data_IF_630538198809
#
_entry.id   IF_630538198809
#
_cell.length_a   1.000
_cell.length_b   1.000
_cell.length_c   1.000
_cell.angle_alpha   90.00
_cell.angle_beta   90.00
_cell.angle_gamma   90.00
#
_symmetry.space_group_name_H-M   'P 1'
#
loop_
_entity.id
_entity.type
_entity.pdbx_description
1 polymer ?
#
# COMPACT_ATOMS: atom_id res chain seq x y z
N UNK A 1 4.23 -11.00 -70.42
CA UNK A 1 4.84 -10.74 -69.01
C UNK A 1 3.22 -10.64 -68.18
N UNK A 2 3.50 -11.10 -67.26
CA UNK A 2 2.53 -11.53 -66.45
C UNK A 2 2.79 -10.47 -65.27
N UNK A 3 1.51 -9.00 -65.07
CA UNK A 3 1.77 -8.64 -64.00
C UNK A 3 1.73 -9.09 -62.53
N UNK A 4 3.11 -8.95 -61.72
CA UNK A 4 3.53 -9.62 -60.33
C UNK A 4 2.13 -9.04 -59.65
N UNK A 5 1.17 -9.38 -59.35
CA UNK A 5 -0.01 -9.53 -58.26
C UNK A 5 0.80 -8.72 -56.94
N UNK A 6 0.67 -7.28 -56.72
CA UNK A 6 1.25 -7.23 -55.28
C UNK A 6 -0.04 -7.53 -54.41
N UNK A 7 1.19 -7.86 -53.36
CA UNK A 7 0.38 -8.88 -52.30
C UNK A 7 -0.07 -7.77 -51.20
N UNK A 8 -1.06 -8.29 -50.75
CA UNK A 8 -2.00 -7.21 -50.01
C UNK A 8 -0.98 -7.11 -48.57
N UNK A 9 -1.60 -5.82 -48.06
CA UNK A 9 -1.29 -5.38 -46.40
C UNK A 9 -1.37 -6.50 -46.01
N UNK A 10 -0.33 -6.93 -45.16
CA UNK A 10 -0.09 -8.14 -43.84
C UNK A 10 0.57 -9.20 -44.34
N UNK A 11 1.02 -9.82 -46.28
CA UNK A 11 1.12 -10.74 -46.09
C UNK A 11 2.04 -11.07 -45.73
N UNK A 12 3.30 -10.07 -45.82
CA UNK A 12 4.95 -10.53 -45.36
C UNK A 12 5.85 -10.67 -47.23
N UNK A 13 6.81 -10.43 -46.87
CA UNK A 13 7.70 -10.44 -48.08
C UNK A 13 8.94 -11.61 -48.20
N UNK A 14 8.58 -12.76 -48.74
CA UNK A 14 9.91 -13.62 -48.93
C UNK A 14 10.88 -13.66 -50.21
N UNK A 15 12.09 -13.33 -50.00
CA UNK A 15 13.62 -12.86 -50.75
C UNK A 15 14.20 -13.77 -50.90
N UNK A 16 15.40 -13.74 -51.80
CA UNK A 16 16.41 -14.62 -51.81
C UNK A 16 17.65 -13.56 -51.39
N UNK A 17 18.40 -13.98 -50.11
CA UNK A 17 19.05 -12.76 -49.75
C UNK A 17 20.49 -13.31 -50.76
N UNK A 18 20.72 -12.05 -51.48
CA UNK A 18 22.18 -12.43 -52.89
C UNK A 18 23.30 -12.42 -52.24
N UNK A 19 23.69 -12.39 -51.24
CA UNK A 19 25.03 -12.55 -50.50
C UNK A 19 25.32 -14.21 -49.39
N UNK A 20 24.18 -14.62 -49.47
CA UNK A 20 24.10 -15.80 -48.73
C UNK A 20 23.75 -17.07 -49.16
N UNK A 21 22.71 -16.89 -50.50
CA UNK A 21 22.08 -17.47 -51.38
C UNK A 21 20.53 -17.82 -50.39
N UNK A 22 20.33 -17.73 -49.02
CA UNK A 22 19.53 -17.98 -48.29
C UNK A 22 18.26 -17.16 -48.69
N UNK A 23 16.89 -17.79 -47.75
CA UNK A 23 15.53 -17.03 -48.17
C UNK A 23 15.59 -16.03 -47.04
N UNK A 24 15.23 -15.01 -46.67
CA UNK A 24 14.39 -14.07 -45.91
C UNK A 24 13.50 -13.68 -46.10
N UNK A 25 12.34 -14.15 -45.19
CA UNK A 25 10.61 -13.52 -44.74
C UNK A 25 11.00 -12.00 -44.05
N UNK A 26 10.35 -10.89 -44.48
CA UNK A 26 10.83 -9.46 -44.00
C UNK A 26 8.56 -9.15 -43.96
N UNK A 27 8.13 -8.66 -41.99
CA UNK A 27 7.32 -8.30 -42.14
C UNK A 27 7.17 -7.15 -41.32
N UNK A 28 6.24 -6.60 -40.86
CA UNK A 28 6.47 -5.02 -40.27
C UNK A 28 4.77 -5.82 -38.97
N UNK A 29 5.59 -5.05 -37.67
CA UNK A 29 5.04 -5.51 -36.79
C UNK A 29 5.05 -4.14 -35.84
N UNK A 30 4.04 -3.43 -35.47
CA UNK A 30 4.21 -2.38 -34.59
C UNK A 30 4.63 -0.98 -35.53
N UNK A 31 4.47 -0.69 -36.89
CA UNK A 31 5.04 -0.17 -37.78
C UNK A 31 6.77 0.00 -37.79
N UNK A 32 7.40 -1.47 -37.22
CA UNK A 32 8.64 -1.31 -37.28
C UNK A 32 8.83 -3.11 -38.23
N UNK A 33 9.84 -2.58 -39.03
CA UNK A 33 9.97 -3.49 -40.13
C UNK A 33 11.34 -4.60 -39.37
N UNK A 34 10.47 -6.17 -39.53
CA UNK A 34 11.37 -7.52 -39.10
C UNK A 34 11.92 -8.65 -39.98
N UNK A 35 12.91 -8.96 -39.76
CA UNK A 35 13.14 -10.30 -40.66
C UNK A 35 13.42 -11.04 -40.11
N UNK A 36 13.07 -12.57 -40.57
CA UNK A 36 13.24 -14.12 -40.48
C UNK A 36 14.12 -14.55 -41.29
N UNK A 37 14.84 -15.57 -40.78
CA UNK A 37 16.23 -15.59 -41.82
C UNK A 37 16.03 -17.45 -41.64
N UNK A 38 16.18 -17.83 -43.05
CA UNK A 38 16.50 -19.40 -43.44
C UNK A 38 17.86 -19.97 -42.21
N UNK A 39 17.45 -20.93 -41.95
CA UNK A 39 18.36 -21.89 -41.43
C UNK A 39 19.35 -22.50 -41.77
N UNK A 40 20.37 -22.80 -41.71
CA UNK A 40 21.46 -23.56 -42.62
C UNK A 40 21.46 -24.99 -43.18
N UNK A 41 20.35 -25.01 -42.48
CA UNK A 41 19.73 -27.33 -42.87
C UNK A 41 18.46 -27.23 -42.89
N UNK A 42 17.97 -26.21 -43.27
CA UNK A 42 16.48 -25.76 -43.29
C UNK A 42 16.13 -26.10 -44.57
N UNK A 43 15.18 -26.60 -45.29
CA UNK A 43 14.48 -27.13 -46.63
C UNK A 43 13.54 -25.44 -46.91
N UNK A 44 13.27 -25.40 -48.14
CA UNK A 44 12.71 -24.20 -48.65
C UNK A 44 11.41 -24.10 -47.97
N UNK A 45 10.59 -25.40 -48.05
CA UNK A 45 9.39 -25.70 -47.74
C UNK A 45 8.86 -25.19 -46.21
N UNK A 46 9.70 -25.55 -45.63
CA UNK A 46 10.09 -25.54 -44.16
C UNK A 46 10.19 -24.34 -43.46
N UNK A 47 11.16 -23.26 -44.29
CA UNK A 47 10.80 -21.95 -44.19
C UNK A 47 9.68 -21.47 -44.33
N UNK A 48 9.17 -21.64 -45.51
CA UNK A 48 7.83 -21.10 -45.99
C UNK A 48 6.98 -21.05 -44.87
N UNK A 49 6.66 -22.73 -44.40
CA UNK A 49 5.44 -22.89 -43.71
C UNK A 49 5.94 -21.74 -42.42
N UNK A 50 7.42 -22.20 -41.95
CA UNK A 50 7.26 -21.27 -40.48
C UNK A 50 7.04 -20.12 -40.57
N UNK A 51 7.71 -19.30 -41.74
CA UNK A 51 7.41 -17.83 -41.67
C UNK A 51 5.88 -17.17 -42.26
N UNK A 52 5.12 -18.65 -42.90
CA UNK A 52 3.30 -18.35 -42.71
C UNK A 52 2.92 -18.08 -41.29
N UNK A 53 3.17 -19.48 -40.82
CA UNK A 53 2.92 -19.34 -38.96
C UNK A 53 2.88 -17.66 -38.38
N UNK A 54 4.11 -17.36 -38.48
CA UNK A 54 4.54 -16.49 -38.21
C UNK A 54 3.63 -15.03 -38.58
N UNK A 55 3.36 -14.99 -39.86
CA UNK A 55 2.34 -14.08 -40.58
C UNK A 55 0.66 -14.09 -40.03
N UNK A 56 0.55 -15.75 -40.09
CA UNK A 56 -0.74 -15.77 -39.37
C UNK A 56 -1.22 -15.47 -37.86
N UNK A 57 0.11 -15.31 -36.98
CA UNK A 57 0.27 -14.98 -35.34
C UNK A 57 0.37 -13.62 -35.52
N UNK A 58 1.00 -12.59 -36.07
CA UNK A 58 0.79 -11.43 -36.02
C UNK A 58 -0.63 -10.65 -37.10
N UNK A 59 -1.59 -11.37 -37.93
CA UNK A 59 -2.24 -11.04 -38.53
C UNK A 59 -3.91 -11.32 -37.35
N UNK A 60 -3.16 -12.30 -36.46
CA UNK A 60 -4.29 -12.83 -35.39
C UNK A 60 -4.11 -11.69 -34.53
N UNK A 61 -2.79 -10.88 -34.39
CA UNK A 61 -2.52 -9.98 -33.14
C UNK A 61 -2.08 -10.71 -31.88
N UNK A 62 -1.61 -11.53 -31.90
CA UNK A 62 -1.07 -12.92 -31.13
C UNK A 62 0.41 -12.70 -30.81
N UNK A 63 0.81 -11.94 -31.61
CA UNK A 63 2.25 -12.73 -31.89
C UNK A 63 2.92 -11.61 -30.85
N UNK A 64 4.28 -12.74 -30.04
CA UNK A 64 5.17 -12.27 -29.15
C UNK A 64 6.50 -12.11 -29.20
N UNK A 65 7.13 -11.19 -29.58
CA UNK A 65 8.45 -11.34 -29.79
C UNK A 65 9.36 -11.75 -28.80
N UNK A 66 10.39 -12.25 -29.50
CA UNK A 66 11.39 -12.76 -28.31
C UNK A 66 11.83 -11.11 -26.95
N UNK A 67 11.96 -11.41 -26.04
CA UNK A 67 12.38 -10.19 -25.00
C UNK A 67 13.46 -11.02 -23.73
N UNK A 68 14.19 -10.55 -23.51
CA UNK A 68 14.94 -10.80 -22.32
C UNK A 68 14.71 -9.90 -21.18
N UNK A 69 13.69 -8.88 -20.84
CA UNK A 69 12.69 -8.57 -20.05
C UNK A 69 12.61 -9.27 -19.40
N UNK A 70 12.94 -8.66 -18.05
CA UNK A 70 12.89 -9.99 -16.59
C UNK A 70 11.50 -9.49 -15.88
N UNK A 71 11.49 -10.16 -15.17
CA UNK A 71 10.18 -9.46 -13.91
C UNK A 71 10.66 -8.58 -13.01
N UNK A 72 11.86 -8.41 -12.81
CA UNK A 72 12.67 -7.73 -11.87
C UNK A 72 12.75 -6.20 -12.01
N UNK A 73 13.15 -6.31 -13.63
CA UNK A 73 12.85 -5.22 -14.60
C UNK A 73 11.33 -4.40 -14.56
N UNK A 74 10.35 -5.22 -15.06
CA UNK A 74 8.64 -5.09 -14.91
C UNK A 74 8.58 -3.85 -13.58
N UNK A 75 8.75 -4.92 -12.38
CA UNK A 75 8.49 -5.00 -11.59
C UNK A 75 8.75 -3.25 -11.12
N UNK A 76 10.12 -3.37 -11.07
CA UNK A 76 10.93 -2.20 -10.79
C UNK A 76 10.45 -0.47 -11.59
N UNK A 77 10.60 -0.99 -12.93
CA UNK A 77 10.12 0.42 -13.90
C UNK A 77 9.07 0.68 -13.48
N UNK A 78 7.78 0.10 -13.25
CA UNK A 78 6.20 0.02 -12.13
C UNK A 78 6.53 0.77 -11.49
N UNK A 79 7.25 0.38 -10.21
CA UNK A 79 7.18 1.15 -8.81
C UNK A 79 7.69 2.25 -9.39
N UNK A 80 8.82 2.70 -10.05
CA UNK A 80 9.33 4.17 -10.26
C UNK A 80 8.32 5.06 -11.59
N UNK A 81 7.64 4.16 -12.29
CA UNK A 81 6.87 4.88 -12.97
C UNK A 81 6.00 5.77 -12.19
N UNK A 82 5.21 5.01 -11.15
CA UNK A 82 3.96 5.08 -9.99
C UNK A 82 4.66 6.44 -8.93
N UNK A 83 6.26 6.42 -9.08
CA UNK A 83 6.72 7.58 -7.49
C UNK A 83 6.63 8.50 -8.68
N UNK A 84 7.16 8.70 -9.71
CA UNK A 84 7.67 9.77 -10.47
C UNK A 84 6.32 10.91 -10.99
N UNK A 85 5.14 9.41 -11.12
CA UNK A 85 3.31 9.87 -11.26
C UNK A 85 3.00 10.72 -10.53
N UNK A 86 3.59 10.50 -9.31
CA UNK A 86 2.65 11.06 -7.68
C UNK A 86 1.99 10.28 -7.32
N UNK A 87 2.10 9.16 -7.44
CA UNK A 87 -0.12 8.26 -7.99
C UNK A 87 0.86 7.54 -6.47
N UNK A 88 1.89 7.52 -5.67
CA UNK A 88 2.24 6.76 -4.53
C UNK A 88 2.53 7.95 -3.54
N UNK A 89 2.35 7.35 -2.22
CA UNK A 89 3.01 8.12 -1.38
C UNK A 89 4.56 7.76 -1.06
N UNK A 90 5.78 8.61 -0.63
CA UNK A 90 6.77 7.81 -0.16
C UNK A 90 6.59 6.89 0.75
N UNK A 91 6.10 6.76 1.78
CA UNK A 91 6.23 5.58 2.45
C UNK A 91 5.71 4.32 1.51
N UNK A 92 4.98 4.49 0.59
CA UNK A 92 4.28 3.27 0.08
C UNK A 92 5.28 2.88 -1.34
N UNK A 93 5.97 3.63 -1.61
CA UNK A 93 6.91 3.79 -2.84
C UNK A 93 8.36 2.89 -1.83
N UNK A 94 8.75 3.79 -0.39
CA UNK A 94 9.84 2.84 0.38
C UNK A 94 9.72 0.99 0.55
N UNK A 95 8.52 1.05 0.88
CA UNK A 95 7.75 -0.15 1.26
C UNK A 95 7.57 -1.04 -0.53
N UNK A 96 7.41 -0.45 -1.46
CA UNK A 96 7.15 -0.96 -2.97
C UNK A 96 8.41 -1.95 -2.80
N UNK A 97 9.70 -0.99 -2.78
CA UNK A 97 11.07 -0.96 -2.66
C UNK A 97 11.25 -2.21 -2.41
N UNK A 98 11.11 -1.77 -0.30
CA UNK A 98 11.36 -3.56 0.20
C UNK A 98 10.69 -4.63 0.24
N UNK A 99 9.37 -4.68 -1.06
CA UNK A 99 8.56 -6.22 -1.11
C UNK A 99 9.36 -6.08 -2.63
N UNK A 100 10.06 -5.10 -3.36
CA UNK A 100 11.20 -5.96 -4.21
C UNK A 100 12.54 -6.91 -3.52
N UNK A 101 12.55 -6.16 -2.82
CA UNK A 101 14.07 -6.59 -2.38
C UNK A 101 14.02 -8.25 -1.55
N UNK A 102 12.40 -8.31 -1.23
CA UNK A 102 11.93 -9.59 -0.11
C UNK A 102 11.84 -10.42 -1.38
N UNK A 103 11.09 -10.35 -3.01
CA UNK A 103 10.85 -10.68 -3.80
C UNK A 103 12.17 -11.60 -4.11
N UNK A 104 12.83 -10.64 -4.85
CA UNK A 104 14.88 -10.96 -5.44
C UNK A 104 15.39 -12.08 -4.39
N UNK A 105 14.99 -12.39 -2.90
CA UNK A 105 15.28 -13.24 -2.04
C UNK A 105 14.63 -14.72 -2.39
N UNK A 106 12.97 -14.27 -2.25
CA UNK A 106 12.15 -15.48 -2.15
C UNK A 106 12.16 -16.20 -3.46
N UNK A 107 12.35 -15.45 -4.73
CA UNK A 107 11.98 -15.59 -6.13
C UNK A 107 13.34 -15.63 -6.85
N UNK A 108 13.95 -16.04 -6.07
CA UNK A 108 15.66 -15.69 -6.84
C UNK A 108 15.76 -17.12 -8.00
N UNK A 109 14.93 -17.81 -7.97
CA UNK A 109 14.99 -19.23 -9.05
C UNK A 109 14.45 -18.68 -10.25
N UNK A 110 13.80 -17.03 -10.52
CA UNK A 110 13.22 -17.06 -11.60
C UNK A 110 12.95 -15.16 -12.06
N UNK A 111 13.23 -14.31 -10.49
CA UNK A 111 12.99 -13.51 -11.06
C UNK A 111 13.79 -12.73 -12.19
N UNK A 112 15.22 -12.62 -12.29
CA UNK A 112 15.89 -12.51 -13.27
C UNK A 112 15.82 -13.07 -14.31
N UNK A 113 15.14 -13.94 -14.55
CA UNK A 113 15.18 -14.71 -16.12
C UNK A 113 14.29 -14.03 -16.97
N UNK A 114 14.27 -14.18 -18.24
CA UNK A 114 13.55 -13.46 -19.03
C UNK A 114 12.20 -14.25 -18.92
N UNK A 115 11.07 -13.12 -18.17
CA UNK A 115 9.37 -13.39 -18.15
C UNK A 115 8.60 -13.79 -19.17
N UNK A 116 9.40 -14.85 -20.29
CA UNK A 116 9.22 -15.57 -20.98
C UNK A 116 9.16 -17.06 -20.69
N UNK A 117 10.24 -17.01 -19.94
CA UNK A 117 10.72 -18.60 -19.65
C UNK A 117 10.32 -18.53 -18.01
N UNK A 118 9.37 -18.27 -17.58
CA UNK A 118 8.90 -18.46 -15.80
C UNK A 118 8.36 -19.21 -16.27
N UNK A 119 7.80 -20.18 -15.71
CA UNK A 119 6.67 -21.25 -15.37
C UNK A 119 6.43 -20.99 -14.38
N UNK A 120 4.81 -21.76 -14.57
CA UNK A 120 4.30 -22.05 -13.49
C UNK A 120 4.93 -22.89 -12.34
N UNK A 121 5.70 -24.15 -12.13
CA UNK A 121 6.41 -24.71 -11.24
C UNK A 121 7.64 -23.63 -10.91
N UNK A 122 7.64 -22.46 -11.24
CA UNK A 122 9.11 -21.67 -10.87
C UNK A 122 8.47 -20.57 -9.70
N UNK A 123 7.01 -20.55 -9.78
CA UNK A 123 6.33 -20.05 -8.88
C UNK A 123 5.85 -20.82 -7.93
N UNK A 124 5.76 -21.98 -8.34
CA UNK A 124 5.27 -23.01 -6.72
C UNK A 124 6.32 -23.50 -6.18
N UNK A 125 7.56 -23.64 -6.55
CA UNK A 125 8.93 -23.75 -6.36
C UNK A 125 9.18 -22.33 -5.11
N UNK A 126 8.94 -21.25 -5.34
CA UNK A 126 9.01 -19.90 -4.71
C UNK A 126 8.32 -20.19 -3.14
N UNK A 127 7.12 -20.47 -3.44
CA UNK A 127 5.95 -20.71 -2.58
C UNK A 127 6.80 -21.21 -0.94
N UNK A 128 7.44 -22.07 -0.75
CA UNK A 128 8.10 -22.62 0.28
C UNK A 128 8.82 -21.16 1.05
N UNK A 129 10.01 -20.61 0.02
CA UNK A 129 10.29 -19.28 0.99
C UNK A 129 9.54 -18.45 0.86
N UNK A 130 8.57 -18.23 0.38
CA UNK A 130 7.14 -16.87 0.81
C UNK A 130 6.94 -17.55 1.99
N UNK A 131 6.56 -18.65 2.74
CA UNK A 131 5.79 -18.98 3.50
C UNK A 131 6.66 -18.24 5.14
N UNK A 132 7.95 -18.03 4.87
CA UNK A 132 8.83 -17.78 6.24
C UNK A 132 8.54 -16.07 6.50
N UNK A 133 7.75 -15.33 5.56
CA UNK A 133 7.79 -13.97 6.05
C UNK A 133 6.04 -13.54 6.67
N UNK A 134 5.94 -12.70 7.33
CA UNK A 134 4.20 -12.50 7.77
C UNK A 134 3.59 -12.59 6.13
N UNK A 135 2.02 -12.50 7.12
CA UNK A 135 1.17 -12.36 6.21
C UNK A 135 1.13 -10.96 5.02
N UNK A 136 1.08 -10.20 6.17
CA UNK A 136 1.29 -8.93 4.86
C UNK A 136 2.42 -8.95 4.35
N UNK A 137 3.38 -9.41 4.89
CA UNK A 137 4.79 -9.30 3.75
C UNK A 137 4.21 -9.92 2.00
N UNK A 138 3.63 -11.44 2.63
CA UNK A 138 3.44 -12.48 1.90
C UNK A 138 2.08 -11.70 0.38
N UNK A 139 1.21 -10.93 1.49
CA UNK A 139 0.11 -10.46 0.47
C UNK A 139 0.90 -9.33 -0.61
N UNK A 140 1.56 -8.45 -0.12
CA UNK A 140 2.25 -8.03 -0.85
C UNK A 140 3.12 -8.06 -2.22
N UNK A 141 3.86 -9.12 -1.80
CA UNK A 141 5.11 -9.48 -2.58
C UNK A 141 3.87 -10.02 -3.83
N UNK A 142 2.98 -11.04 -3.09
CA UNK A 142 1.91 -11.57 -4.48
C UNK A 142 1.26 -10.47 -5.19
N UNK A 143 0.60 -9.97 -4.50
CA UNK A 143 0.09 -8.34 -5.37
C UNK A 143 1.22 -7.81 -6.55
N UNK A 144 2.37 -7.40 -5.79
CA UNK A 144 3.34 -6.73 -6.90
C UNK A 144 4.25 -7.81 -8.15
N UNK A 145 3.86 -9.40 -7.56
CA UNK A 145 4.03 -10.16 -8.79
C UNK A 145 3.09 -10.10 -9.58
N UNK A 146 1.74 -10.25 -8.79
CA UNK A 146 0.48 -10.75 -10.15
C UNK A 146 0.63 -8.95 -10.94
N UNK A 147 0.92 -7.93 -10.62
CA UNK A 147 0.97 -6.64 -11.07
C UNK A 147 2.17 -6.87 -12.53
N UNK A 148 3.47 -7.23 -11.59
CA UNK A 148 4.62 -7.47 -12.86
C UNK A 148 3.80 -8.23 -13.96
N UNK A 149 3.72 -9.64 -13.45
CA UNK A 149 3.10 -10.60 -14.79
C UNK A 149 1.62 -9.82 -15.70
N UNK A 150 0.52 -9.23 -15.16
CA UNK A 150 -0.23 -8.37 -15.67
C UNK A 150 0.25 -7.15 -16.66
N UNK A 151 1.71 -6.71 -16.23
CA UNK A 151 2.44 -5.38 -17.24
C UNK A 151 2.74 -6.10 -18.21
N UNK A 152 3.58 -7.48 -17.91
CA UNK A 152 4.30 -8.26 -19.36
C UNK A 152 3.26 -8.84 -20.21
N UNK A 153 1.59 -9.42 -19.83
CA UNK A 153 0.97 -9.44 -20.89
C UNK A 153 -0.14 -8.58 -20.92
N UNK A 154 -0.09 -7.43 -20.55
CA UNK A 154 -0.40 -6.00 -21.34
C UNK A 154 -0.96 -6.02 -22.47
N UNK A 155 -1.83 -5.55 -23.39
CA UNK A 155 -1.79 -5.21 -24.83
C UNK A 155 -0.66 -4.31 -25.63
N UNK A 156 0.04 -3.77 -24.35
CA UNK A 156 0.85 -2.61 -24.92
C UNK A 156 2.31 -3.31 -24.54
N UNK A 157 2.43 -4.29 -23.76
CA UNK A 157 3.72 -4.74 -23.31
C UNK A 157 4.11 -6.22 -24.40
N UNK A 158 3.23 -6.80 -24.34
CA UNK A 158 2.90 -8.56 -25.11
C UNK A 158 4.10 -9.01 -25.26
N UNK A 159 4.27 -9.18 -23.84
CA UNK A 159 5.62 -10.18 -23.26
C UNK A 159 5.68 -11.39 -22.92
N UNK A 160 4.50 -11.79 -22.59
CA UNK A 160 3.45 -13.08 -22.50
C UNK A 160 2.45 -12.66 -22.49
N UNK A 161 1.63 -14.34 -23.46
CA UNK A 161 0.22 -13.89 -23.84
C UNK A 161 -0.67 -14.10 -22.97
N UNK A 162 -0.59 -14.53 -21.35
CA UNK A 162 -1.31 -14.17 -20.31
C UNK A 162 -0.83 -14.26 -19.25
N UNK A 163 -1.31 -13.63 -18.13
CA UNK A 163 -0.97 -13.93 -16.91
C UNK A 163 -0.87 -14.51 -16.43
N UNK A 164 0.32 -15.54 -16.05
CA UNK A 164 0.14 -16.72 -15.30
C UNK A 164 -0.13 -16.81 -13.68
N UNK A 165 0.17 -15.84 -13.38
CA UNK A 165 -0.57 -16.03 -11.85
C UNK A 165 -2.27 -15.50 -11.59
N UNK A 166 -3.12 -15.88 -12.87
CA UNK A 166 -4.04 -15.69 -13.14
C UNK A 166 -4.50 -17.32 -12.56
N UNK A 167 -3.75 -18.47 -13.33
CA UNK A 167 -3.92 -19.53 -12.82
C UNK A 167 -4.92 -20.06 -11.54
N UNK A 168 -5.84 -21.06 -11.70
CA UNK A 168 -7.04 -20.95 -10.55
C UNK A 168 -6.30 -22.18 -9.60
N UNK A 169 -5.18 -23.01 -9.80
CA UNK A 169 -4.82 -23.79 -9.12
C UNK A 169 -3.41 -23.14 -7.95
N UNK A 170 -2.98 -22.13 -8.76
CA UNK A 170 -2.15 -20.94 -8.10
C UNK A 170 -3.01 -20.12 -7.14
N UNK A 171 -2.58 -21.28 -5.53
CA UNK A 171 -2.83 -20.36 -4.68
C UNK A 171 -1.47 -19.62 -3.72
N UNK A 172 -2.29 -18.34 -3.35
CA UNK A 172 -1.33 -17.84 -2.67
C UNK A 172 -1.15 -18.50 -0.88
N UNK A 173 0.66 -18.48 -1.21
CA UNK A 173 1.24 -19.10 -0.07
C UNK A 173 0.75 -18.39 1.38
N UNK A 174 0.71 -19.49 2.46
CA UNK A 174 0.08 -19.26 3.77
C UNK A 174 1.22 -18.85 4.67
N UNK A 175 1.23 -17.63 5.42
CA UNK A 175 2.43 -17.80 6.41
C UNK A 175 2.71 -18.76 7.24
N UNK A 176 3.85 -18.91 7.68
CA UNK A 176 3.95 -20.29 8.96
C UNK A 176 4.24 -19.16 10.45
N UNK A 177 4.08 -18.12 10.01
CA UNK A 177 3.85 -16.88 11.13
C UNK A 177 2.65 -16.46 11.41
N UNK A 178 2.52 -16.79 12.62
CA UNK A 178 1.33 -16.92 13.53
C UNK A 178 1.36 -15.23 13.75
N UNK A 179 0.58 -14.55 13.80
CA UNK A 179 0.68 -12.89 14.11
C UNK A 179 -0.48 -13.11 14.44
N UNK A 180 -0.72 -12.51 16.01
CA UNK A 180 -1.52 -12.12 17.17
C UNK A 180 -2.22 -11.01 16.51
N UNK A 181 -3.47 -11.05 16.49
CA UNK A 181 -4.39 -9.47 16.54
C UNK A 181 -4.00 -8.82 17.75
N UNK A 182 -3.39 -7.97 17.12
CA UNK A 182 -3.54 -6.38 18.69
C UNK A 182 -5.20 -6.52 18.64
N UNK A 183 -5.63 -6.82 20.15
CA UNK A 183 -6.81 -6.32 20.69
C UNK A 183 -6.84 -5.14 21.02
N UNK A 184 -8.04 -3.75 21.73
CA UNK A 184 -8.32 -3.20 22.17
C UNK A 184 -7.82 -3.41 23.69
N UNK A 185 -7.12 -2.07 24.30
CA UNK A 185 -6.68 -2.02 25.50
C UNK A 185 -7.78 -2.27 26.65
N UNK A 186 -8.27 -3.44 27.64
CA UNK A 186 -9.17 -3.49 28.43
C UNK A 186 -9.50 -2.37 29.06
N UNK A 187 -10.72 -2.61 29.54
CA UNK A 187 -11.29 -0.75 30.70
C UNK A 187 -10.20 -0.87 31.81
N UNK A 188 -9.42 -2.02 32.56
CA UNK A 188 -8.93 -1.92 33.51
C UNK A 188 -7.22 -1.25 32.95
N UNK A 189 -6.87 -1.91 31.84
CA UNK A 189 -5.73 -1.26 31.32
C UNK A 189 -5.84 0.37 30.92
N UNK A 190 -6.92 0.58 30.28
CA UNK A 190 -7.28 1.88 29.80
C UNK A 190 -7.34 2.71 31.12
N UNK A 191 -8.01 2.52 32.35
CA UNK A 191 -7.99 3.00 33.36
C UNK A 191 -6.71 3.15 33.77
N UNK A 192 -5.86 2.00 33.93
CA UNK A 192 -4.56 2.16 34.34
C UNK A 192 -3.25 4.11 33.72
N UNK A 193 -3.76 3.07 32.14
CA UNK A 193 -3.01 4.26 31.53
C UNK A 193 -3.20 5.85 32.07
N UNK A 194 -4.57 6.05 31.64
CA UNK A 194 -5.11 7.11 32.37
C UNK A 194 -4.47 7.87 33.59
N UNK A 195 -4.69 7.03 34.36
CA UNK A 195 -3.66 7.19 36.16
C UNK A 195 -2.50 7.79 35.95
N UNK A 196 -1.88 6.91 35.09
CA UNK A 196 -0.48 7.04 34.72
C UNK A 196 -0.21 8.50 34.03
N UNK A 197 -0.67 8.74 33.23
CA UNK A 197 -1.12 9.92 32.48
C UNK A 197 -1.11 11.09 33.60
N UNK A 198 -2.33 11.22 34.18
CA UNK A 198 -2.85 11.89 35.01
C UNK A 198 -1.76 12.23 36.24
N UNK A 199 -0.99 11.12 37.05
CA UNK A 199 -0.03 11.16 37.94
C UNK A 199 1.37 11.59 37.33
N UNK A 200 2.12 10.09 37.63
CA UNK A 200 2.96 9.71 37.31
C UNK A 200 4.13 10.84 35.92
N UNK A 201 2.74 10.50 35.15
CA UNK A 201 3.55 10.87 34.05
C UNK A 201 2.97 12.68 33.30
N UNK A 202 2.73 13.49 34.12
CA UNK A 202 1.42 14.38 34.12
C UNK A 202 2.33 15.86 33.42
N UNK A 203 3.65 15.62 34.06
CA UNK A 203 4.45 16.66 32.95
C UNK A 203 5.23 16.31 31.68
N UNK A 204 4.88 14.93 31.73
CA UNK A 204 5.50 14.51 30.09
C UNK A 204 4.86 15.39 29.23
N UNK A 205 5.95 15.59 28.25
CA UNK A 205 5.49 16.26 26.67
C UNK A 205 4.71 15.84 25.74
N UNK A 206 4.58 14.39 26.16
CA UNK A 206 3.48 13.36 25.00
C UNK A 206 2.06 12.92 25.85
N UNK A 207 2.05 13.48 26.94
CA UNK A 207 0.96 13.02 28.02
C UNK A 207 0.19 13.83 26.90
N UNK A 208 -0.52 15.27 26.70
CA UNK A 208 -1.66 15.27 25.85
C UNK A 208 -2.02 14.81 24.66
N UNK A 209 -0.05 14.46 23.68
CA UNK A 209 -0.65 13.62 22.62
C UNK A 209 -1.34 12.39 22.94
N UNK A 210 -1.24 11.76 23.88
CA UNK A 210 -1.88 9.98 23.76
C UNK A 210 -3.07 10.54 24.30
N UNK A 211 -2.95 11.56 25.07
CA UNK A 211 -4.66 12.19 26.25
C UNK A 211 -5.67 12.40 25.12
N UNK A 212 -5.61 13.32 23.81
CA UNK A 212 -5.72 13.33 22.58
C UNK A 212 -6.20 12.29 22.22
N UNK A 213 -5.11 11.66 21.44
CA UNK A 213 -5.63 10.40 20.70
C UNK A 213 -6.00 9.48 21.20
N UNK A 214 -6.53 9.14 22.89
CA UNK A 214 -7.28 8.10 23.48
C UNK A 214 -8.96 8.92 22.86
N UNK A 215 -9.25 10.07 23.23
CA UNK A 215 -10.37 10.64 23.47
C UNK A 215 -10.73 10.76 21.92
N UNK A 216 -10.45 11.16 20.76
CA UNK A 216 -10.96 11.42 19.88
C UNK A 216 -10.81 10.89 18.63
N UNK A 217 -9.84 9.05 18.83
CA UNK A 217 -9.57 8.31 18.33
C UNK A 217 -8.65 8.70 16.76
N UNK A 218 -7.96 10.17 16.60
CA UNK A 218 -7.40 10.54 15.61
C UNK A 218 -6.05 9.45 15.24
N UNK A 219 -6.12 9.47 14.21
CA UNK A 219 -4.70 8.94 13.76
C UNK A 219 -3.24 9.80 14.29
N UNK A 220 -2.42 9.59 14.75
CA UNK A 220 -1.14 10.08 15.49
C UNK A 220 -0.93 11.05 14.32
N UNK A 221 -0.27 10.89 13.73
CA UNK A 221 -0.09 11.87 12.55
C UNK A 221 -1.25 13.36 12.41
N UNK A 222 -2.46 12.83 12.50
CA UNK A 222 -3.66 13.97 12.36
C UNK A 222 -3.46 14.47 13.84
N UNK A 223 -3.18 14.69 15.27
CA UNK A 223 -3.17 15.12 16.12
C UNK A 223 -2.06 15.51 16.36
N UNK A 224 -0.70 15.21 15.78
CA UNK A 224 0.62 15.43 15.58
C UNK A 224 0.39 17.66 14.55
N UNK A 225 -0.05 16.90 13.72
CA UNK A 225 -0.67 17.72 12.82
C UNK A 225 -1.64 19.29 13.46
N UNK A 226 -2.29 18.92 14.44
CA UNK A 226 -3.39 19.70 14.91
C UNK A 226 -2.23 21.40 15.47
N UNK A 227 -3.26 22.26 15.04
CA UNK A 227 -2.55 23.95 15.37
C UNK A 227 -3.30 24.52 16.15
N UNK A 228 -3.54 25.85 16.52
CA UNK A 228 -4.69 26.76 16.78
C UNK A 228 -5.41 27.49 16.01
N UNK A 229 -4.97 27.39 14.64
CA UNK A 229 -5.91 27.73 13.31
C UNK A 229 -6.94 26.50 13.10
N UNK A 230 -6.98 25.46 13.66
CA UNK A 230 -7.97 24.07 13.41
C UNK A 230 -9.11 24.40 14.44
N UNK A 231 -8.86 25.59 15.59
CA UNK A 231 -9.88 25.20 16.70
C UNK A 231 -11.04 26.20 16.33
N UNK A 232 -11.93 26.11 16.54
CA UNK A 232 -13.49 26.91 15.93
C UNK A 232 -14.10 26.95 17.50
N UNK A 233 -14.02 28.48 18.51
CA UNK A 233 -13.81 27.88 20.09
C UNK A 233 -15.49 28.68 19.65
N UNK A 234 -16.09 28.87 19.26
CA UNK A 234 -17.92 29.35 18.92
C UNK A 234 -18.69 28.24 18.81
N UNK A 235 -18.35 27.56 17.80
CA UNK A 235 -18.91 26.01 17.57
C UNK A 235 -18.15 25.35 18.43
N UNK A 236 -17.13 24.75 18.71
CA UNK A 236 -16.50 24.22 19.70
C UNK A 236 -16.36 22.82 18.96
N UNK A 237 -15.38 23.05 17.64
CA UNK A 237 -14.95 22.38 16.64
C UNK A 237 -14.02 22.43 16.86
N UNK A 238 -13.14 21.18 16.62
CA UNK A 238 -11.58 20.85 15.82
C UNK A 238 -11.46 20.10 14.73
N UNK A 239 -11.16 21.13 13.16
CA UNK A 239 -10.91 21.04 11.80
C UNK A 239 -9.84 20.15 12.14
N UNK A 240 -10.23 18.57 11.46
CA UNK A 240 -9.48 17.71 10.68
C UNK A 240 -9.07 18.02 9.42
N UNK A 241 -7.62 18.44 8.96
CA UNK A 241 -7.80 18.50 7.41
C UNK A 241 -6.43 18.24 6.99
N UNK A 242 -5.44 17.59 7.80
CA UNK A 242 -4.16 17.46 7.28
C UNK A 242 -3.68 16.53 8.33
N UNK A 243 -2.18 15.60 8.33
CA UNK A 243 -1.92 15.06 9.16
C UNK A 243 -0.05 15.24 8.78
N UNK A 244 0.99 15.14 9.85
CA UNK A 244 2.23 15.03 9.32
C UNK A 244 2.67 13.16 8.48
N UNK A 245 3.64 13.80 7.76
CA UNK A 245 3.68 12.76 6.56
C UNK A 245 5.62 12.42 7.01
N UNK A 246 6.02 11.67 5.81
CA UNK A 246 8.00 11.57 5.90
C UNK A 246 7.94 11.68 4.49
N UNK A 247 8.73 12.99 4.30
CA UNK A 247 8.97 13.19 2.33
C UNK A 247 10.17 12.23 2.34
N UNK A 248 10.27 12.13 0.95
CA UNK A 248 11.26 10.85 0.29
C UNK A 248 12.60 10.58 1.10
N UNK A 249 13.32 11.55 1.35
CA UNK A 249 14.31 10.86 2.39
C UNK A 249 13.94 10.93 3.44
N UNK A 250 13.28 11.63 4.07
CA UNK A 250 12.67 10.57 5.68
C UNK A 250 12.14 11.91 6.29
N UNK A 251 12.23 13.20 5.84
CA UNK A 251 12.13 14.38 6.82
C UNK A 251 10.85 14.45 7.42
N UNK A 252 10.57 14.72 8.75
CA UNK A 252 8.80 14.64 8.99
C UNK A 252 8.09 15.92 8.45
N UNK A 253 7.10 16.40 7.37
CA UNK A 253 6.38 17.10 7.02
C UNK A 253 5.10 17.32 7.45
N UNK A 254 4.73 18.77 7.62
CA UNK A 254 3.07 18.82 7.12
C UNK A 254 2.31 18.57 6.51
N UNK A 255 1.82 17.59 6.06
CA UNK A 255 1.28 17.47 4.52
C UNK A 255 -0.04 18.33 4.62
N UNK A 256 -0.48 18.26 3.44
CA UNK A 256 -1.56 19.25 3.59
C UNK A 256 -2.84 19.12 2.90
N UNK A 257 -2.74 17.17 3.11
CA UNK A 257 -4.12 16.41 3.07
C UNK A 257 -4.39 15.41 4.18
N UNK A 258 -5.22 14.77 4.46
CA UNK A 258 -5.66 13.14 5.35
C UNK A 258 -4.80 12.47 4.48
N UNK A 259 -4.80 11.06 5.29
CA UNK A 259 -4.07 10.15 5.04
C UNK A 259 -5.73 9.57 4.06
N UNK A 260 -6.62 9.78 3.59
CA UNK A 260 -7.53 9.14 3.15
C UNK A 260 -7.67 10.26 1.62
N UNK A 261 -6.53 11.35 1.46
CA UNK A 261 -6.86 11.98 0.13
C UNK A 261 -6.34 11.26 -0.80
N UNK A 262 -7.55 11.08 -2.20
CA UNK A 262 -7.18 10.68 -3.36
C UNK A 262 -6.66 11.40 -4.67
N UNK A 263 -5.40 11.09 -4.85
CA UNK A 263 -4.87 11.91 -6.15
C UNK A 263 -5.43 12.43 -6.94
N UNK A 264 -6.41 11.14 -7.50
CA UNK A 264 -6.88 10.72 -8.69
C UNK A 264 -8.42 11.88 -9.11
N UNK A 265 -9.15 11.66 -7.60
CA UNK A 265 -10.30 12.23 -7.75
C UNK A 265 -9.98 13.67 -7.03
N UNK A 266 -8.86 14.35 -6.51
CA UNK A 266 -8.62 15.45 -5.50
C UNK A 266 -9.68 15.34 -4.20
N UNK A 267 -10.51 14.26 -4.07
CA UNK A 267 -11.35 14.29 -2.83
C UNK A 267 -10.39 14.01 -1.89
N UNK A 268 -10.70 14.52 -0.01
CA UNK A 268 -9.82 14.09 1.08
C UNK A 268 -11.09 14.14 1.60
N UNK A 269 -11.46 12.34 2.04
CA UNK A 269 -12.58 12.10 2.62
C UNK A 269 -12.37 11.69 4.24
N UNK A 270 -11.15 12.38 4.50
CA UNK A 270 -10.49 11.85 6.25
C UNK A 270 -10.49 14.04 6.70
N UNK A 271 -11.00 14.92 5.71
CA UNK A 271 -11.63 16.03 6.14
C UNK A 271 -12.65 16.11 7.08
N UNK A 272 -13.02 16.79 8.44
CA UNK A 272 -13.92 16.40 9.19
C UNK A 272 -14.01 17.42 10.73
N UNK A 273 -14.78 18.05 10.84
CA UNK A 273 -14.69 18.63 12.62
C UNK A 273 -15.09 17.24 13.18
N UNK A 274 -13.92 17.51 14.77
CA UNK A 274 -14.34 16.35 15.77
C UNK A 274 -14.96 17.67 17.08
N UNK A 275 -16.20 17.57 17.64
CA UNK A 275 -16.77 18.08 19.03
C UNK A 275 -15.48 18.00 19.51
N UNK A 276 -16.01 19.25 20.14
CA UNK A 276 -14.44 20.18 21.78
C UNK A 276 -15.31 19.76 22.80
N UNK A 277 -15.00 18.36 23.49
CA UNK A 277 -16.33 18.82 24.96
C UNK A 277 -14.92 19.30 26.00
N UNK A 278 -15.33 19.29 27.25
CA UNK A 278 -14.76 19.99 28.57
C UNK A 278 -13.49 19.26 28.12
N UNK A 279 -12.80 18.02 28.56
CA UNK A 279 -11.96 17.06 28.59
C UNK A 279 -10.77 17.03 27.25
N UNK A 280 -11.15 17.61 25.91
CA UNK A 280 -10.81 17.89 24.97
C UNK A 280 -10.19 19.89 24.97
N UNK A 281 -10.94 20.67 25.71
CA UNK A 281 -10.73 22.34 25.89
C UNK A 281 -9.81 22.20 26.98
N UNK A 282 -9.59 21.47 27.58
CA UNK A 282 -8.86 21.19 29.16
C UNK A 282 -7.55 21.25 28.43
N UNK A 283 -7.01 19.47 27.77
CA UNK A 283 -5.77 19.57 27.01
C UNK A 283 -5.54 20.38 25.76
N UNK A 284 -6.29 21.39 25.10
CA UNK A 284 -6.01 22.22 23.93
C UNK A 284 -5.70 23.44 25.18
N UNK A 285 -6.40 23.84 26.44
CA UNK A 285 -6.08 25.10 26.81
C UNK A 285 -4.18 24.46 27.95
N UNK A 286 -4.13 23.77 28.06
CA UNK A 286 -2.65 23.10 28.99
C UNK A 286 -2.45 23.17 27.89
N UNK A 287 -2.27 23.02 26.76
CA UNK A 287 -0.73 22.91 25.42
C UNK A 287 -0.70 24.48 24.82
N UNK A 288 -2.31 25.63 24.86
CA UNK A 288 -2.08 27.01 24.19
C UNK A 288 -1.21 27.52 26.00
N UNK A 289 -1.49 27.15 26.86
CA UNK A 289 -0.56 27.86 28.44
C UNK A 289 0.70 27.43 28.24
N UNK A 290 1.94 26.33 27.60
CA UNK A 290 2.50 26.56 27.36
C UNK A 290 3.66 27.36 26.73
N UNK A 291 2.42 28.08 25.63
CA UNK A 291 3.05 29.16 24.75
C UNK A 291 4.51 28.97 23.97
N UNK A 292 4.10 27.55 23.43
CA UNK A 292 5.27 26.85 22.39
C UNK A 292 5.19 27.62 21.47
N UNK A 293 6.06 28.62 20.72
CA UNK A 293 5.65 29.07 19.45
C UNK A 293 6.53 28.57 18.17
N UNK A 294 5.73 28.16 16.97
CA UNK A 294 6.23 27.52 15.98
C UNK A 294 5.97 27.86 14.56
N UNK A 295 6.59 27.88 13.56
CA UNK A 295 5.90 28.70 12.79
C UNK A 295 4.15 28.28 12.04
N UNK A 296 4.36 27.22 12.25
CA UNK A 296 3.17 26.50 11.91
C UNK A 296 1.96 27.20 12.73
N UNK A 297 1.84 26.95 13.86
CA UNK A 297 0.75 27.07 15.05
C UNK A 297 0.77 25.69 15.45
N UNK A 298 1.73 25.33 15.32
CA UNK A 298 1.17 23.60 16.02
C UNK A 298 1.22 23.84 17.46
N UNK A 299 0.14 22.97 18.06
CA UNK A 299 0.02 22.40 19.62
C UNK A 299 1.25 21.86 20.04
N UNK A 300 1.49 20.67 19.20
CA UNK A 300 2.19 19.95 19.40
C UNK A 300 3.68 20.11 18.42
N UNK A 301 4.90 20.57 19.35
CA UNK A 301 6.31 20.59 19.10
C UNK A 301 7.28 20.27 19.92
N UNK A 302 8.59 19.99 19.42
CA UNK A 302 9.39 19.86 20.12
C UNK A 302 10.36 21.02 20.13
N UNK A 303 10.39 21.49 20.79
CA UNK A 303 11.15 22.52 21.90
C UNK A 303 12.66 23.38 21.49
N UNK A 304 13.29 21.86 22.27
CA UNK A 304 14.07 21.52 22.14
C UNK A 304 15.63 22.04 21.29
N UNK A 305 14.80 20.97 19.65
CA UNK A 305 15.45 20.63 18.82
C UNK A 305 14.48 21.44 17.49
N UNK A 306 13.36 22.07 18.25
CA UNK A 306 12.92 22.76 17.10
C UNK A 306 12.71 22.19 15.95
N UNK A 307 11.91 21.76 16.13
CA UNK A 307 11.39 20.54 15.30
C UNK A 307 9.85 19.83 15.33
N UNK A 308 9.45 18.55 14.60
CA UNK A 308 8.20 18.22 14.59
C UNK A 308 8.52 17.33 15.44
N UNK A 309 7.29 16.56 16.27
CA UNK A 309 7.42 15.55 17.65
C UNK A 309 7.01 14.36 16.32
N UNK A 310 7.63 13.12 16.34
CA UNK A 310 7.21 11.82 15.29
C UNK A 310 6.48 11.19 15.97
N UNK A 311 5.88 10.34 15.28
CA UNK A 311 4.63 9.33 15.55
C UNK A 311 5.75 8.41 16.34
N UNK A 312 7.23 8.07 15.82
CA UNK A 312 8.07 7.08 16.66
C UNK A 312 8.55 7.65 17.50
N UNK A 313 8.34 8.58 18.24
CA UNK A 313 8.94 8.94 19.56
C UNK A 313 8.02 8.68 20.41
N UNK A 314 6.80 9.30 19.84
CA UNK A 314 5.63 8.90 20.81
C UNK A 314 5.30 7.50 21.24
N UNK A 315 5.62 6.41 20.01
CA UNK A 315 5.05 5.31 20.13
C UNK A 315 6.92 4.94 21.05
N UNK A 316 7.69 5.30 21.08
CA UNK A 316 9.15 4.63 21.63
C UNK A 316 8.90 5.43 23.12
N UNK A 317 8.08 6.50 23.23
CA UNK A 317 7.77 6.92 24.70
C UNK A 317 7.19 5.82 25.84
N UNK A 318 5.60 5.70 24.55
CA UNK A 318 4.51 4.34 25.01
C UNK A 318 5.34 2.71 25.37
N UNK A 319 6.30 2.66 24.65
CA UNK A 319 6.50 1.45 24.80
C UNK A 319 7.56 1.15 26.29
N UNK A 320 8.34 2.56 26.52
CA UNK A 320 9.13 2.45 27.90
C UNK A 320 8.34 2.72 28.92
N UNK A 321 6.85 3.18 29.22
CA UNK A 321 6.15 3.52 29.93
C UNK A 321 5.42 2.22 30.38
N UNK A 322 5.03 1.76 28.88
CA UNK A 322 4.56 0.30 29.39
C UNK A 322 5.50 -0.81 29.96
N UNK A 323 6.28 -0.88 29.25
CA UNK A 323 7.32 -1.29 30.14
C UNK A 323 8.18 -1.19 31.86
N UNK A 324 8.02 0.46 31.78
CA UNK A 324 8.03 0.98 33.28
C UNK A 324 6.89 0.28 34.22
N UNK A 325 5.67 0.79 34.25
CA UNK A 325 4.12 -0.02 34.55
C UNK A 325 3.39 -1.07 34.25
N UNK A 326 3.89 -1.78 33.35
CA UNK A 326 3.07 -2.75 33.40
C UNK A 326 2.18 -2.68 32.77
N UNK A 327 1.71 -1.70 31.80
CA UNK A 327 -0.07 -1.45 31.34
C UNK A 327 -0.46 -2.72 30.90
N UNK A 328 0.13 -3.20 29.86
CA UNK A 328 -0.17 -4.15 28.58
C UNK A 328 0.73 -4.92 28.07
N UNK A 329 0.05 -6.32 27.53
CA UNK A 329 1.32 -6.68 26.50
C UNK A 329 2.09 -5.83 25.59
N UNK A 330 1.14 -4.59 25.16
CA UNK A 330 2.06 -4.30 24.06
C UNK A 330 0.86 -2.85 24.37
N UNK A 331 1.89 -1.56 24.22
CA UNK A 331 1.34 -0.17 23.97
C UNK A 331 1.75 0.90 23.13
N UNK A 332 1.15 1.11 21.96
CA UNK A 332 1.42 1.96 20.80
C UNK A 332 0.34 2.62 20.23
N UNK A 333 0.21 3.59 19.78
CA UNK A 333 -0.63 4.61 18.99
C UNK A 333 -1.76 3.94 18.45
N UNK A 334 -1.68 2.80 17.17
CA UNK A 334 -2.86 3.03 16.85
C UNK A 334 -3.70 2.34 17.69
N UNK A 335 -2.65 1.29 18.67
CA UNK A 335 -4.01 0.46 19.51
C UNK A 335 -4.24 1.43 20.52
N UNK A 336 -4.53 2.40 20.91
CA UNK A 336 -5.09 3.66 21.61
C UNK A 336 -6.34 4.06 20.97
N UNK A 337 -5.93 4.28 19.74
CA UNK A 337 -7.54 4.46 18.32
C UNK A 337 -7.93 3.26 18.44
N UNK A 338 -7.45 2.50 17.95
CA UNK A 338 -8.49 0.91 18.36
C UNK A 338 -9.54 0.83 19.45
N UNK A 339 -8.55 1.18 20.43
CA UNK A 339 -9.61 1.42 21.99
C UNK A 339 -10.44 1.61 22.07
N UNK A 340 -10.43 3.27 21.61
CA UNK A 340 -11.58 4.55 21.14
C UNK A 340 -12.75 3.98 20.75
N UNK A 341 -12.27 3.36 19.11
CA UNK A 341 -13.03 3.28 18.33
C UNK A 341 -14.06 1.80 18.66
N UNK A 342 -13.40 0.87 19.80
CA UNK A 342 -14.39 -0.27 20.47
C UNK A 342 -15.31 0.64 22.00
N UNK A 343 -14.34 0.84 22.06
CA UNK A 343 -15.57 2.02 23.63
C UNK A 343 -16.83 2.91 22.59
N UNK A 344 -16.45 3.45 21.76
CA UNK A 344 -17.76 4.09 20.66
C UNK A 344 -18.79 3.19 20.64
N UNK A 345 -18.11 1.84 19.97
CA UNK A 345 -19.05 1.29 19.68
C UNK A 345 -20.01 0.28 21.05
N UNK A 346 -19.16 0.05 21.92
CA UNK A 346 -19.69 -0.47 23.02
C UNK A 346 -20.22 0.04 23.90
N UNK A 347 -20.05 1.70 23.60
CA UNK A 347 -21.38 2.56 24.69
C UNK A 347 -22.41 2.50 22.93
N UNK A 348 -22.78 2.14 21.89
CA UNK A 348 -23.59 2.28 21.28
C UNK A 348 -23.77 3.36 20.18
N UNK A 349 -23.09 3.86 20.01
CA UNK A 349 -22.63 4.62 18.85
C UNK A 349 -23.14 4.63 16.95
N UNK A 350 -23.67 5.18 16.75
CA UNK A 350 -23.77 4.46 15.15
C UNK A 350 -22.72 4.19 14.51
N UNK A 351 -22.53 3.60 13.27
CA UNK A 351 -21.62 2.94 12.34
C UNK A 351 -20.81 4.12 11.85
N UNK A 352 -22.31 4.61 10.99
CA UNK A 352 -21.60 6.01 10.57
C UNK A 352 -21.18 6.89 11.14
N UNK A 353 -21.51 7.60 12.24
CA UNK A 353 -20.91 8.78 13.47
C UNK A 353 -19.60 7.88 14.16
N UNK A 354 -19.22 6.76 14.08
CA UNK A 354 -17.73 5.74 14.11
C UNK A 354 -16.69 6.39 12.73
N UNK A 355 -17.28 6.05 11.77
CA UNK A 355 -16.85 6.06 10.32
C UNK A 355 -16.49 7.40 10.36
N UNK A 356 -17.30 8.67 10.40
CA UNK A 356 -17.09 9.61 10.27
C UNK A 356 -15.90 10.89 11.21
N UNK A 357 -16.46 10.30 12.84
CA UNK A 357 -15.60 10.58 13.51
C UNK A 357 -14.16 10.01 13.65
N UNK A 358 -14.00 8.79 13.12
CA UNK A 358 -12.62 8.35 13.06
C UNK A 358 -11.77 8.73 11.95
N UNK A 359 -12.49 9.26 10.48
CA UNK A 359 -12.19 9.31 9.46
C UNK A 359 -11.68 8.34 8.62
N UNK A 360 -12.81 7.03 8.42
CA UNK A 360 -12.77 5.90 7.77
C UNK A 360 -13.67 6.36 6.52
N UNK A 361 -12.80 6.27 5.37
CA UNK A 361 -13.85 5.59 4.17
C UNK A 361 -15.16 5.21 4.43
N UNK A 362 -15.82 5.82 3.70
CA UNK A 362 -17.26 5.04 3.89
C UNK A 362 -17.31 3.77 2.90
N UNK A 363 -18.42 2.69 3.88
CA UNK A 363 -17.54 1.12 3.26
C UNK A 363 -16.45 0.81 3.69
N UNK A 364 -15.48 1.16 3.98
CA UNK A 364 -14.30 0.50 4.50
C UNK A 364 -14.43 -0.44 5.43
N UNK A 365 -14.04 -1.93 4.78
CA UNK A 365 -13.97 -2.82 5.58
C UNK A 365 -13.32 -3.04 7.46
N UNK A 366 -12.31 -2.09 7.09
CA UNK A 366 -11.64 -1.71 8.33
C UNK A 366 -12.30 -1.28 9.62
N UNK A 367 -13.48 -0.45 9.29
CA UNK A 367 -14.63 -0.27 10.63
C UNK A 367 -14.87 -1.96 11.01
N UNK A 368 -15.59 -2.16 9.65
CA UNK A 368 -16.42 -3.76 9.89
C UNK A 368 -15.68 -4.63 10.35
N UNK A 369 -14.22 -4.76 10.43
CA UNK A 369 -12.89 -5.58 10.75
C UNK A 369 -13.27 -5.39 12.67
N UNK A 370 -13.16 -4.03 13.07
CA UNK A 370 -12.52 -3.58 14.28
C UNK A 370 -13.65 -3.82 15.37
N UNK A 371 -14.75 -3.68 14.75
CA UNK A 371 -16.05 -4.49 15.82
C UNK A 371 -16.10 -6.17 15.74
N UNK A 372 -15.12 -6.68 15.14
CA UNK A 372 -15.40 -8.48 15.34
C UNK A 372 -14.57 -8.46 16.70
N UNK A 373 -14.03 -7.49 17.32
CA UNK A 373 -13.40 -7.84 18.75
C UNK A 373 -14.36 -7.16 19.92
N UNK A 374 -15.49 -7.19 19.87
CA UNK A 374 -16.51 -6.52 20.65
C UNK A 374 -16.41 -7.75 22.32
N UNK A 375 -16.45 -7.15 23.40
CA UNK A 375 -15.97 -7.23 24.47
C UNK A 375 -17.66 -8.36 24.69
N UNK A 376 -16.84 -10.09 25.54
CA UNK A 376 -18.41 -10.61 25.73
C UNK A 376 -19.55 -10.22 27.11
N UNK A 377 -19.24 -9.15 27.61
CA UNK A 377 -20.08 -8.22 28.56
C UNK A 377 -20.73 -7.67 27.80
N UNK A 378 -19.86 -7.07 26.60
CA UNK A 378 -21.07 -5.87 25.82
C UNK A 378 -21.78 -7.06 24.99
N UNK A 379 -21.22 -7.97 24.51
CA UNK A 379 -22.57 -8.55 23.74
C UNK A 379 -23.79 -8.96 24.89
N UNK A 380 -23.44 -9.31 26.33
CA UNK A 380 -24.10 -9.87 27.18
C UNK A 380 -25.37 -8.86 27.50
N UNK A 381 -24.74 -7.41 27.95
CA UNK A 381 -25.64 -6.23 27.96
C UNK A 381 -26.60 -5.90 26.87
N UNK A 382 -25.83 -5.64 25.58
CA UNK A 382 -27.29 -5.85 24.09
C UNK A 382 -28.35 -6.99 24.17
N UNK A 383 -27.89 -7.93 24.59
CA UNK A 383 -28.94 -9.22 24.21
C UNK A 383 -29.93 -8.36 25.86
N UNK A 384 -29.38 -8.42 27.10
CA UNK A 384 -30.28 -7.97 28.14
C UNK A 384 -30.94 -6.69 27.83
N UNK A 385 -30.50 -6.05 26.58
CA UNK A 385 -31.81 -4.69 26.17
C UNK A 385 -32.95 -5.52 25.30
N UNK A 386 -32.64 -6.71 24.45
CA UNK A 386 -33.57 -6.95 23.57
C UNK A 386 -34.21 -8.04 24.64
N UNK A 387 -33.95 -8.93 25.85
CA UNK A 387 -34.70 -10.18 25.89
C UNK A 387 -35.63 -9.21 26.95
#
# INVERSE_FOLDING_TARGET
MGKKKSKGNGEGTIYINSKTGLYVGQYVIDGKRKSVYQKKNEKVGEFKARFNKIIIIINAGTYIGKSSETLEMIIEKHIEQKNKDGITSNNSYKRDKETLEQIKKCCANFISKPVQKVTLYDIEKSKEKMKQYKKSGIDRAWRLLFKGFRIASSPSKRLIPYNIMDDEELKKPVSVKVTEKVKPLTVEEEKRLNEILDNEERNHPYRNIVKLELITAMRIGEVLARSTNNINKENKKLLINNTLTEDTDGTVILGEHTKTYNKTTGIDEGIRNFPINNEIAEIINEQIQQKITNIYGLLFWNYKDNTFITPKEVNAWLRRINEKYNISKTLHNHRLRHTRITRWKEAGLDMKAIQYLAGHVEGSEITAKVYIDVSEEFAFEQLNKVI
#
